data_IF_801116562808
#
_entry.id   IF_801116562808
#
_cell.length_a   1.000
_cell.length_b   1.000
_cell.length_c   1.000
_cell.angle_alpha   90.00
_cell.angle_beta   90.00
_cell.angle_gamma   90.00
#
_symmetry.space_group_name_H-M   'P 1'
#
loop_
_entity.id
_entity.type
_entity.pdbx_description
1 polymer ?
#
# COMPACT_ATOMS: atom_id res chain seq x y z
N UNK A 1 5.94 -3.50 -42.65
CA UNK A 1 6.63 -3.09 -41.21
C UNK A 1 5.54 -2.83 -40.29
N UNK A 2 3.79 -3.45 -39.62
CA UNK A 2 3.16 -2.73 -38.92
C UNK A 2 2.90 -4.02 -37.90
N UNK A 3 3.35 -5.08 -38.43
CA UNK A 3 2.88 -6.23 -37.58
C UNK A 3 4.23 -6.71 -36.52
N UNK A 4 5.33 -5.96 -36.98
CA UNK A 4 6.73 -6.40 -35.62
C UNK A 4 6.44 -5.57 -34.52
N UNK A 5 5.43 -4.14 -34.77
CA UNK A 5 5.38 -3.57 -33.49
C UNK A 5 4.06 -4.24 -32.69
N UNK A 6 2.72 -4.63 -33.09
CA UNK A 6 2.07 -5.39 -32.44
C UNK A 6 2.45 -6.67 -31.59
N UNK A 7 3.12 -7.57 -32.56
CA UNK A 7 3.80 -8.52 -32.01
C UNK A 7 5.13 -8.36 -30.90
N UNK A 8 5.60 -7.31 -30.69
CA UNK A 8 6.55 -6.57 -29.95
C UNK A 8 5.82 -5.68 -28.38
N UNK A 9 4.81 -5.63 -29.14
CA UNK A 9 3.85 -4.66 -27.58
C UNK A 9 3.13 -6.16 -27.00
N UNK A 10 2.44 -7.20 -27.69
CA UNK A 10 2.33 -8.78 -27.32
C UNK A 10 3.34 -9.04 -26.21
N UNK A 11 4.28 -9.21 -26.91
CA UNK A 11 5.45 -10.12 -26.46
C UNK A 11 5.93 -9.08 -24.54
N UNK A 12 6.20 -7.91 -24.73
CA UNK A 12 6.08 -6.80 -23.87
C UNK A 12 5.30 -6.86 -22.99
N UNK A 13 3.81 -7.21 -23.43
CA UNK A 13 3.23 -7.03 -22.30
C UNK A 13 2.80 -8.60 -21.58
N UNK A 14 3.16 -9.74 -22.46
CA UNK A 14 3.12 -10.54 -21.74
C UNK A 14 4.62 -10.87 -20.98
N UNK A 15 5.79 -10.38 -21.00
CA UNK A 15 6.81 -10.20 -20.24
C UNK A 15 6.63 -9.36 -19.33
N UNK A 16 5.57 -8.69 -18.95
CA UNK A 16 5.71 -7.84 -17.76
C UNK A 16 4.55 -8.80 -16.92
N UNK A 17 3.69 -9.17 -17.40
CA UNK A 17 2.77 -10.16 -16.63
C UNK A 17 3.30 -11.71 -16.38
N UNK A 18 3.91 -11.70 -16.70
CA UNK A 18 4.40 -13.17 -17.15
C UNK A 18 5.84 -13.25 -16.10
N UNK A 19 6.40 -12.21 -15.49
CA UNK A 19 7.71 -11.86 -14.62
C UNK A 19 7.44 -12.14 -13.25
N UNK A 20 6.06 -12.45 -12.60
CA UNK A 20 5.77 -12.61 -11.58
C UNK A 20 4.67 -13.65 -10.91
N UNK A 21 4.73 -15.05 -12.29
CA UNK A 21 3.77 -15.96 -11.91
C UNK A 21 4.57 -16.81 -11.04
N UNK A 22 5.27 -17.16 -10.47
CA UNK A 22 6.20 -17.58 -9.66
C UNK A 22 6.81 -16.89 -8.10
N UNK A 23 6.37 -17.71 -7.20
CA UNK A 23 6.32 -17.07 -5.64
C UNK A 23 7.76 -17.31 -5.21
N UNK A 24 8.39 -17.85 -5.77
CA UNK A 24 9.80 -17.43 -5.50
C UNK A 24 10.58 -15.90 -6.22
N UNK A 25 10.21 -15.43 -6.86
CA UNK A 25 9.96 -14.20 -7.76
C UNK A 25 9.94 -13.28 -7.27
N UNK A 26 8.41 -13.32 -6.64
CA UNK A 26 7.95 -12.08 -5.46
C UNK A 26 9.07 -12.09 -4.44
N UNK A 27 9.17 -13.18 -3.70
CA UNK A 27 9.65 -13.37 -2.15
C UNK A 27 11.76 -12.51 -2.77
N UNK A 28 11.76 -13.20 -3.58
CA UNK A 28 13.17 -12.48 -4.37
C UNK A 28 13.29 -11.04 -4.51
N UNK A 29 12.49 -10.55 -5.19
CA UNK A 29 12.18 -9.44 -4.94
C UNK A 29 11.84 -8.56 -3.78
N UNK A 30 10.85 -8.96 -3.10
CA UNK A 30 10.89 -8.13 -2.10
C UNK A 30 12.06 -8.03 -1.04
N UNK A 31 12.51 -9.40 -1.21
CA UNK A 31 13.99 -9.47 -0.09
C UNK A 31 15.36 -8.82 -0.65
N UNK A 32 15.19 -8.93 -2.15
CA UNK A 32 16.32 -8.11 -2.85
C UNK A 32 16.36 -6.27 -2.36
N UNK A 33 15.31 -5.86 -2.55
CA UNK A 33 14.84 -4.34 -2.69
C UNK A 33 14.45 -4.12 -0.89
N UNK A 34 14.28 -4.97 0.28
CA UNK A 34 14.66 -4.86 1.21
C UNK A 34 15.52 -4.44 1.74
N UNK A 35 16.55 -5.59 1.59
CA UNK A 35 18.00 -5.58 1.87
C UNK A 35 18.65 -4.00 1.27
N UNK A 36 18.62 -4.07 0.20
CA UNK A 36 18.85 -2.27 -0.52
C UNK A 36 18.64 -1.55 0.00
N UNK A 37 17.57 -1.32 1.23
CA UNK A 37 16.37 0.18 1.72
C UNK A 37 17.27 -0.50 3.09
N UNK A 38 17.39 -1.09 3.44
CA UNK A 38 17.90 -1.41 5.08
C UNK A 38 19.09 -0.87 5.15
N UNK A 39 20.06 -1.32 3.87
CA UNK A 39 21.54 -1.04 3.79
C UNK A 39 21.30 0.67 3.61
N UNK A 40 20.92 1.31 2.68
CA UNK A 40 21.08 2.63 2.89
C UNK A 40 20.59 3.39 3.80
N UNK A 41 19.23 2.73 4.98
CA UNK A 41 19.32 3.75 6.33
C UNK A 41 20.76 2.69 7.38
N UNK A 42 21.43 2.18 7.20
CA UNK A 42 22.56 1.86 7.98
C UNK A 42 23.52 2.58 7.67
N UNK A 43 23.63 2.75 6.18
CA UNK A 43 24.97 4.15 5.64
C UNK A 43 24.60 5.46 5.62
N UNK A 44 23.10 5.98 6.37
CA UNK A 44 22.78 7.13 6.46
C UNK A 44 22.87 7.66 7.75
N UNK A 45 22.89 9.14 7.84
CA UNK A 45 23.14 9.45 9.02
C UNK A 45 20.77 9.31 9.85
N UNK A 46 20.68 8.98 11.15
CA UNK A 46 20.07 8.60 11.86
C UNK A 46 18.79 10.21 11.29
N UNK A 47 19.26 11.07 11.61
CA UNK A 47 18.39 12.57 11.18
C UNK A 47 18.36 12.63 9.54
N UNK A 48 18.84 11.78 8.58
CA UNK A 48 18.25 12.23 7.56
C UNK A 48 17.26 11.34 6.41
N UNK A 49 16.36 10.36 7.91
CA UNK A 49 15.42 9.70 7.07
C UNK A 49 14.17 9.47 7.74
N UNK A 50 13.31 10.01 6.69
CA UNK A 50 11.85 9.69 6.95
C UNK A 50 11.41 9.11 8.11
N UNK A 51 10.88 9.39 9.55
CA UNK A 51 10.30 8.02 10.44
C UNK A 51 9.00 7.38 10.15
N UNK A 52 8.73 7.78 9.38
CA UNK A 52 7.57 6.87 8.58
C UNK A 52 8.14 6.12 7.31
N UNK A 53 9.20 6.31 6.55
CA UNK A 53 9.52 5.35 5.72
C UNK A 53 10.31 3.71 6.93
N UNK A 54 10.84 4.22 7.89
CA UNK A 54 11.90 3.88 8.90
C UNK A 54 10.71 2.75 9.63
N UNK A 55 9.55 2.71 9.63
CA UNK A 55 8.14 2.02 10.11
C UNK A 55 8.02 1.29 9.04
N UNK A 56 7.76 1.64 7.91
CA UNK A 56 7.17 0.64 6.88
C UNK A 56 8.34 0.01 6.43
N UNK A 57 9.16 0.22 6.65
CA UNK A 57 10.46 -1.14 6.38
C UNK A 57 10.56 -1.95 7.86
N UNK A 58 10.37 -1.37 8.34
CA UNK A 58 10.28 -2.51 9.84
C UNK A 58 8.95 -3.40 9.37
N UNK A 59 7.72 -2.65 8.82
CA UNK A 59 6.77 -3.98 9.14
C UNK A 59 6.90 -4.72 7.50
N UNK A 60 7.96 -4.16 6.43
CA UNK A 60 8.55 -4.80 5.51
C UNK A 60 9.08 -6.30 5.82
N UNK A 61 9.60 -5.63 6.83
CA UNK A 61 10.48 -7.09 7.95
C UNK A 61 9.82 -8.07 8.27
N UNK A 62 8.93 -7.66 9.02
CA UNK A 62 7.56 -8.72 10.08
C UNK A 62 7.34 -9.12 8.84
N UNK A 63 6.36 -8.73 7.63
CA UNK A 63 5.71 -9.36 7.22
C UNK A 63 6.60 -10.79 6.23
N UNK A 64 8.02 -9.99 5.56
CA UNK A 64 8.90 -11.00 5.20
C UNK A 64 8.76 -12.43 6.00
N UNK A 65 9.54 -12.24 7.41
CA UNK A 65 9.40 -13.55 8.52
C UNK A 65 8.02 -14.04 8.37
N UNK A 66 6.77 -13.42 8.60
CA UNK A 66 5.65 -14.43 8.19
C UNK A 66 5.33 -15.16 6.92
N UNK A 67 5.97 -14.72 6.00
CA UNK A 67 5.99 -15.48 4.91
C UNK A 67 7.13 -16.28 4.48
N UNK A 68 7.75 -16.57 5.28
CA UNK A 68 8.95 -17.53 5.51
C UNK A 68 10.18 -17.68 4.70
N UNK A 69 10.14 -15.93 4.63
CA UNK A 69 11.67 -15.70 4.15
C UNK A 69 12.54 -15.59 5.34
N UNK A 70 13.35 -16.32 4.98
CA UNK A 70 14.82 -16.40 6.45
C UNK A 70 15.61 -14.67 6.62
N UNK A 71 15.39 -13.99 7.05
CA UNK A 71 15.80 -12.37 7.00
C UNK A 71 17.07 -12.64 8.55
N UNK A 72 18.24 -12.16 8.07
CA UNK A 72 18.86 -11.79 9.61
C UNK A 72 18.97 -11.11 10.56
N UNK A 73 18.65 -11.40 11.67
CA UNK A 73 18.10 -10.54 12.78
C UNK A 73 18.52 -9.41 12.65
N UNK A 74 17.49 -7.93 13.10
CA UNK A 74 18.18 -6.97 13.17
C UNK A 74 18.68 -6.26 12.00
N UNK A 75 18.02 -6.57 10.69
CA UNK A 75 18.95 -5.53 9.92
C UNK A 75 18.04 -4.10 9.78
N UNK A 76 17.12 -4.13 10.53
CA UNK A 76 15.89 -2.22 10.70
C UNK A 76 16.07 -3.22 12.30
N UNK A 77 16.47 -1.61 12.96
CA UNK A 77 15.95 -1.51 14.39
C UNK A 77 14.91 -1.73 14.49
N UNK A 78 14.00 -2.11 15.51
CA UNK A 78 13.08 -2.39 16.24
C UNK A 78 12.35 -0.78 16.75
N UNK A 79 11.85 0.21 15.55
CA UNK A 79 11.51 1.11 16.07
C UNK A 79 10.18 0.99 16.30
N UNK A 80 9.21 1.59 17.52
CA UNK A 80 8.29 1.64 18.55
C UNK A 80 7.47 1.66 17.16
N UNK A 81 5.99 0.88 17.63
CA UNK A 81 4.72 0.71 16.86
C UNK A 81 4.39 2.36 17.14
N UNK A 82 4.59 3.36 15.81
CA UNK A 82 3.80 4.62 16.43
C UNK A 82 3.81 4.72 18.00
N UNK A 83 4.61 4.88 18.95
CA UNK A 83 4.06 5.25 20.37
C UNK A 83 2.90 6.30 20.64
N UNK A 84 2.10 6.18 20.82
CA UNK A 84 0.74 7.53 20.98
C UNK A 84 0.57 7.69 19.78
N UNK A 85 -0.65 7.02 19.88
CA UNK A 85 -2.13 7.43 19.19
C UNK A 85 -3.08 8.12 19.39
N UNK A 86 -2.57 9.49 20.44
CA UNK A 86 -3.48 10.26 20.99
C UNK A 86 -3.80 11.45 20.04
N UNK A 87 -2.24 12.17 19.34
CA UNK A 87 -2.49 12.45 18.06
C UNK A 87 -3.18 12.18 17.05
N UNK A 88 -3.07 11.14 16.21
CA UNK A 88 -3.96 10.73 15.55
C UNK A 88 -5.14 10.53 15.48
N UNK A 89 -5.93 10.42 16.95
CA UNK A 89 -7.26 10.12 17.22
C UNK A 89 -7.15 11.69 17.01
N UNK A 90 -6.61 12.96 17.20
CA UNK A 90 -6.95 14.16 17.49
C UNK A 90 -7.38 14.70 15.82
N UNK A 91 -6.33 13.96 14.98
CA UNK A 91 -5.96 14.15 13.68
C UNK A 91 -7.12 13.89 12.96
N UNK A 92 -7.61 12.87 13.83
CA UNK A 92 -8.92 11.57 12.98
C UNK A 92 -10.20 12.44 13.04
N UNK A 93 -10.75 13.03 14.05
CA UNK A 93 -11.53 13.73 14.47
C UNK A 93 -11.43 14.80 13.30
N UNK A 94 -10.67 16.06 13.75
CA UNK A 94 -10.30 17.00 12.84
C UNK A 94 -10.87 16.61 11.51
N UNK A 95 -9.72 15.44 10.56
CA UNK A 95 -9.83 15.36 9.20
C UNK A 95 -11.54 14.65 8.84
N UNK A 96 -11.96 13.82 9.56
CA UNK A 96 -13.59 13.68 10.16
C UNK A 96 -14.58 14.56 9.71
N UNK A 97 -14.27 15.48 10.17
CA UNK A 97 -15.08 16.96 10.06
C UNK A 97 -14.79 17.87 8.71
N UNK A 98 -13.76 17.48 8.08
CA UNK A 98 -14.02 18.24 7.37
C UNK A 98 -14.75 17.05 5.94
N UNK A 99 -15.31 15.89 6.41
CA UNK A 99 -15.68 15.22 5.02
C UNK A 99 -17.13 15.30 5.00
N UNK A 100 -17.00 16.09 3.67
CA UNK A 100 -18.80 16.39 3.24
C UNK A 100 -19.76 14.75 3.33
N UNK A 101 -20.86 15.37 4.07
CA UNK A 101 -21.68 13.66 4.70
C UNK A 101 -21.23 12.75 4.52
N UNK A 102 -19.91 12.73 5.86
CA UNK A 102 -19.47 11.34 6.17
C UNK A 102 -18.61 10.28 5.15
N UNK A 103 -18.24 10.58 4.14
CA UNK A 103 -17.73 10.21 3.12
C UNK A 103 -16.27 10.29 2.66
N UNK A 104 -15.74 9.30 2.45
CA UNK A 104 -14.05 9.82 1.87
C UNK A 104 -14.07 9.80 0.64
N UNK A 105 -15.19 9.56 0.03
CA UNK A 105 -15.24 9.97 -1.66
C UNK A 105 -16.24 10.12 -2.12
N UNK A 106 -16.82 11.43 -2.83
CA UNK A 106 -17.68 11.85 -3.11
C UNK A 106 -17.22 12.30 -4.76
N UNK A 107 -18.24 12.20 -5.94
CA UNK A 107 -18.23 12.44 -7.02
C UNK A 107 -16.77 12.07 -7.81
N UNK A 108 -15.89 10.73 -7.39
CA UNK A 108 -14.81 10.86 -7.72
C UNK A 108 -13.68 11.39 -7.34
N UNK A 109 -13.99 12.36 -6.05
CA UNK A 109 -12.95 13.02 -5.26
C UNK A 109 -12.57 12.33 -4.37
N UNK A 110 -11.25 11.88 -3.38
CA UNK A 110 -10.99 11.07 -2.84
C UNK A 110 -10.46 12.18 -1.47
N UNK A 111 -10.47 11.80 -0.28
CA UNK A 111 -9.90 12.65 0.74
C UNK A 111 -8.72 11.56 0.89
N UNK A 112 -7.83 13.21 1.03
CA UNK A 112 -6.38 12.80 1.37
C UNK A 112 -6.11 12.15 2.32
N UNK A 113 -5.25 11.26 3.09
CA UNK A 113 -5.03 10.34 3.88
C UNK A 113 -6.42 9.55 4.45
N UNK A 114 -7.30 8.90 3.43
CA UNK A 114 -7.93 8.10 3.42
C UNK A 114 -7.88 6.38 3.91
N UNK A 115 -6.70 6.01 3.42
CA UNK A 115 -6.44 5.04 3.45
C UNK A 115 -5.64 4.92 4.88
N UNK A 116 -4.68 5.65 5.34
CA UNK A 116 -4.05 5.80 6.33
C UNK A 116 -5.65 5.76 7.63
N UNK A 117 -6.43 6.73 8.16
CA UNK A 117 -7.59 6.96 8.59
C UNK A 117 -8.75 5.80 8.80
N UNK A 118 -8.88 5.47 7.27
CA UNK A 118 -9.98 4.92 7.81
C UNK A 118 -8.84 3.18 8.30
N UNK A 119 -7.92 2.83 7.75
CA UNK A 119 -7.04 1.54 8.83
C UNK A 119 -6.88 1.52 10.19
N UNK A 120 -6.67 2.99 11.01
CA UNK A 120 -7.03 3.37 12.21
C UNK A 120 -8.09 2.94 12.78
N UNK A 121 -9.53 2.69 12.18
CA UNK A 121 -10.71 2.52 12.29
C UNK A 121 -10.75 0.77 12.40
N UNK A 122 -10.06 0.25 11.43
CA UNK A 122 -10.39 -1.21 11.56
C UNK A 122 -10.72 -2.03 12.69
N UNK A 123 -10.32 -2.13 13.54
CA UNK A 123 -9.83 -2.42 15.18
C UNK A 123 -11.27 -1.76 16.14
N UNK A 124 -11.70 -0.74 15.15
CA UNK A 124 -12.39 0.56 16.46
C UNK A 124 -13.56 -0.74 16.86
N UNK A 125 -13.85 -0.98 18.52
CA UNK A 125 -14.79 -1.57 19.27
C UNK A 125 -16.12 -0.75 19.18
N UNK A 126 -16.17 0.51 19.10
CA UNK A 126 -17.36 1.26 18.22
C UNK A 126 -18.08 1.38 17.32
N UNK A 127 -19.72 1.01 17.08
CA UNK A 127 -20.25 0.51 16.45
C UNK A 127 -20.34 1.88 15.95
N UNK A 128 -20.64 2.61 15.72
CA UNK A 128 -20.40 4.39 14.81
C UNK A 128 -19.65 4.53 14.05
N UNK A 129 -18.12 4.14 14.51
CA UNK A 129 -16.96 4.20 13.85
C UNK A 129 -16.62 2.51 12.56
N UNK A 130 -17.14 1.60 13.13
CA UNK A 130 -17.25 0.30 12.35
C UNK A 130 -18.37 0.40 11.24
N UNK A 131 -19.27 1.13 11.76
CA UNK A 131 -20.27 1.52 10.48
C UNK A 131 -19.71 2.39 9.38
N UNK A 132 -18.82 3.46 9.64
CA UNK A 132 -18.26 4.25 8.93
C UNK A 132 -17.20 3.82 8.03
N UNK A 133 -16.20 2.99 8.99
CA UNK A 133 -15.39 2.19 8.39
C UNK A 133 -15.84 1.59 7.35
N UNK A 134 -16.55 0.71 7.46
CA UNK A 134 -17.25 -0.15 6.50
C UNK A 134 -18.01 0.29 5.00
N UNK A 135 -18.80 1.33 5.51
CA UNK A 135 -19.41 2.34 4.33
C UNK A 135 -18.64 3.18 3.70
N UNK A 136 -17.31 3.10 4.01
CA UNK A 136 -16.37 4.42 3.11
C UNK A 136 -15.38 2.97 2.37
N UNK A 137 -15.40 1.85 2.81
CA UNK A 137 -14.71 0.82 2.41
C UNK A 137 -15.08 0.28 1.24
N UNK A 138 -16.33 0.35 1.37
CA UNK A 138 -17.24 -0.33 0.12
C UNK A 138 -16.88 0.71 -1.03
N UNK A 139 -17.35 1.88 -0.22
CA UNK A 139 -17.07 2.75 -1.41
C UNK A 139 -16.11 2.89 -2.25
N UNK A 140 -14.69 2.77 -1.41
CA UNK A 140 -13.77 2.63 -2.18
C UNK A 140 -13.09 1.55 -2.94
N UNK A 141 -13.56 0.43 -2.84
CA UNK A 141 -13.60 -0.49 -3.65
C UNK A 141 -14.47 -0.55 -4.59
N UNK A 142 -15.68 -0.17 -4.65
CA UNK A 142 -16.47 -0.04 -5.99
C UNK A 142 -16.08 1.16 -6.76
N UNK A 143 -15.05 2.38 -6.34
CA UNK A 143 -14.46 3.55 -7.04
C UNK A 143 -13.07 3.16 -7.88
N UNK A 144 -12.82 2.13 -7.21
CA UNK A 144 -11.04 1.51 -7.52
C UNK A 144 -11.40 0.26 -8.63
N UNK A 145 -12.79 0.05 -8.52
CA UNK A 145 -13.45 -1.21 -9.52
C UNK A 145 -13.26 -1.14 -10.79
N UNK A 146 -14.27 -0.01 -10.50
CA UNK A 146 -14.51 1.05 -11.54
C UNK A 146 -13.72 1.72 -12.41
N UNK A 147 -12.92 2.51 -11.75
CA UNK A 147 -11.54 3.59 -12.56
C UNK A 147 -10.51 2.78 -12.41
N UNK A 148 -10.09 1.70 -11.93
CA UNK A 148 -9.16 0.88 -11.75
C UNK A 148 -7.55 2.12 -11.70
N UNK A 149 -6.83 1.73 -12.86
CA UNK A 149 -5.42 2.45 -12.97
C UNK A 149 -5.87 3.81 -12.45
N UNK A 150 -7.16 4.64 -13.27
CA UNK A 150 -7.47 6.27 -13.08
C UNK A 150 -8.42 6.09 -11.77
N UNK A 151 -8.05 5.12 -10.47
CA UNK A 151 -8.82 5.74 -9.29
C UNK A 151 -7.09 6.45 -8.41
N UNK A 152 -8.13 7.22 -7.63
CA UNK A 152 -7.52 7.71 -6.64
C UNK A 152 -6.65 8.71 -7.48
N UNK A 153 -7.05 9.12 -8.41
CA UNK A 153 -6.04 10.72 -8.83
C UNK A 153 -6.77 12.04 -8.69
N UNK A 154 -8.17 12.04 -8.04
CA UNK A 154 -8.55 13.36 -7.71
C UNK A 154 -8.68 13.41 -6.31
N UNK A 155 -7.92 14.52 -5.78
CA UNK A 155 -8.46 14.83 -3.93
C UNK A 155 -8.82 15.64 -3.71
N UNK A 156 -9.91 15.95 -2.31
CA UNK A 156 -10.20 16.99 -2.34
C UNK A 156 -9.32 18.33 -1.75
N UNK A 157 -7.89 18.15 -1.93
CA UNK A 157 -7.53 19.35 -1.92
C UNK A 157 -6.14 18.84 -2.98
N UNK A 158 -5.63 19.66 -3.64
CA UNK A 158 -4.17 19.94 -4.06
C UNK A 158 -2.92 18.86 -3.18
N UNK A 159 -2.84 18.15 -4.06
CA UNK A 159 -1.32 17.26 -3.56
C UNK A 159 -0.53 16.84 -4.63
N UNK A 160 1.16 16.58 -4.04
CA UNK A 160 2.25 16.16 -5.01
C UNK A 160 1.49 14.79 -6.06
N UNK A 161 2.67 14.16 -6.75
CA UNK A 161 2.62 13.49 -7.21
C UNK A 161 3.04 12.54 -6.07
N UNK A 162 3.93 12.74 -5.42
CA UNK A 162 4.88 12.00 -4.46
C UNK A 162 3.57 11.28 -3.37
N UNK A 163 3.16 12.29 -2.80
CA UNK A 163 1.50 12.19 -1.97
C UNK A 163 0.64 11.12 -2.53
N UNK A 164 0.15 11.30 -4.17
CA UNK A 164 -0.69 10.69 -4.98
C UNK A 164 0.04 9.35 -4.63
N UNK A 165 1.14 8.99 -4.67
CA UNK A 165 2.08 7.87 -4.70
C UNK A 165 1.78 7.20 -3.55
N UNK A 166 1.97 7.62 -1.94
CA UNK A 166 1.52 7.11 -0.92
C UNK A 166 -0.01 7.04 -0.87
N UNK A 167 -1.11 7.57 -1.13
CA UNK A 167 -1.92 7.86 -0.71
C UNK A 167 -2.55 6.53 -1.72
N UNK A 168 -2.28 6.10 -2.86
CA UNK A 168 -2.43 4.57 -3.60
C UNK A 168 -2.30 3.57 -2.73
N UNK A 169 -0.73 3.79 -2.15
CA UNK A 169 -0.15 2.05 -1.41
C UNK A 169 -0.77 2.25 -0.33
N UNK A 170 -1.16 3.49 0.66
CA UNK A 170 -1.78 3.70 1.84
C UNK A 170 -3.35 2.38 1.48
N UNK A 171 -4.65 2.85 0.52
CA UNK A 171 -5.11 2.51 0.10
C UNK A 171 -5.09 0.77 -0.09
N UNK A 172 -4.24 0.27 -1.26
CA UNK A 172 -3.45 -0.96 -1.17
C UNK A 172 -3.24 -1.87 0.03
N UNK A 173 -2.72 -0.88 1.18
CA UNK A 173 -2.63 -1.77 2.56
C UNK A 173 -3.64 -1.96 3.23
N UNK A 174 -4.35 -0.74 3.38
CA UNK A 174 -5.39 -1.47 3.64
C UNK A 174 -6.67 -2.42 3.27
N UNK A 175 -6.97 -2.07 1.74
CA UNK A 175 -7.30 -3.42 0.74
C UNK A 175 -6.84 -5.13 1.68
N UNK A 176 -5.56 -4.64 1.59
CA UNK A 176 -4.57 -6.37 2.06
C UNK A 176 -5.08 -6.56 3.55
N UNK A 177 -5.21 -5.58 4.01
CA UNK A 177 -5.31 -6.11 5.78
C UNK A 177 -6.89 -6.29 5.90
N UNK A 178 -8.13 -5.76 5.31
CA UNK A 178 -9.10 -6.01 5.51
C UNK A 178 -9.49 -6.96 4.80
N UNK A 179 -9.04 -7.90 3.50
CA UNK A 179 -9.20 -8.67 3.00
C UNK A 179 -9.25 -9.93 3.95
N UNK A 180 -7.96 -9.77 4.92
CA UNK A 180 -7.77 -10.98 5.72
C UNK A 180 -8.39 -10.92 6.63
N UNK A 181 -8.85 -9.93 7.56
CA UNK A 181 -10.11 -9.49 8.51
C UNK A 181 -10.99 -9.85 8.16
N UNK A 182 -11.47 -9.88 7.29
CA UNK A 182 -13.16 -10.20 6.60
C UNK A 182 -13.26 -11.48 5.95
N UNK A 183 -11.90 -12.29 5.33
CA UNK A 183 -12.19 -13.40 4.46
C UNK A 183 -12.55 -12.65 3.26
N UNK A 184 -12.70 -11.51 2.88
CA UNK A 184 -13.00 -11.10 1.84
C UNK A 184 -11.83 -10.60 0.22
N UNK A 185 -11.80 -11.65 -0.81
CA UNK A 185 -11.43 -11.89 -1.43
C UNK A 185 -11.78 -10.40 -2.47
N UNK A 186 -12.43 -10.15 -2.57
CA UNK A 186 -12.89 -8.44 -3.59
C UNK A 186 -12.06 -7.85 -3.51
N UNK A 187 -11.88 -7.42 -1.78
CA UNK A 187 -10.81 -6.23 -1.60
C UNK A 187 -9.19 -6.45 -2.03
N UNK A 188 -8.52 -7.95 -2.03
CA UNK A 188 -7.62 -8.37 -2.45
C UNK A 188 -7.29 -8.00 -3.45
N UNK A 189 -8.36 -8.91 -4.73
CA UNK A 189 -8.25 -8.69 -6.08
C UNK A 189 -7.99 -6.99 -6.45
N UNK A 190 -8.94 -5.87 -5.70
CA UNK A 190 -8.42 -4.75 -5.85
C UNK A 190 -7.58 -4.22 -5.33
N UNK A 191 -6.66 -4.48 -4.65
CA UNK A 191 -5.69 -4.48 -4.00
C UNK A 191 -4.25 -4.59 -5.08
N UNK A 192 -4.51 -5.71 -5.82
CA UNK A 192 -3.92 -6.19 -7.40
C UNK A 192 -3.90 -5.16 -8.37
N UNK A 193 -5.21 -4.96 -8.48
CA UNK A 193 -5.23 -3.60 -9.66
C UNK A 193 -4.96 -2.43 -9.27
N UNK A 194 -5.00 -2.24 -8.25
CA UNK A 194 -4.25 -0.63 -7.76
C UNK A 194 -3.00 -0.82 -7.77
N UNK A 195 -2.41 -1.88 -7.27
CA UNK A 195 -0.54 -1.87 -7.72
C UNK A 195 -0.25 -2.25 -8.91
N UNK A 196 -0.69 -3.05 -9.71
CA UNK A 196 -0.03 -3.31 -10.90
C UNK A 196 0.61 -2.81 -12.16
N UNK A 197 0.36 -1.46 -11.76
CA UNK A 197 0.61 -0.16 -12.59
C UNK A 197 2.08 0.49 -11.66
N UNK A 198 1.85 0.23 -10.21
CA UNK A 198 3.31 0.65 -9.67
C UNK A 198 4.72 0.22 -10.09
N UNK A 199 4.59 -1.04 -10.26
CA UNK A 199 5.83 -1.50 -10.27
C UNK A 199 6.71 -1.09 -11.23
N UNK A 200 6.21 -0.35 -12.54
CA UNK A 200 6.95 -0.07 -14.01
C UNK A 200 7.91 1.09 -13.70
N UNK A 201 7.12 2.13 -12.52
CA UNK A 201 7.63 3.17 -11.84
C UNK A 201 8.37 2.96 -10.31
N UNK A 202 8.58 2.16 -9.89
CA UNK A 202 9.79 1.59 -9.04
C UNK A 202 10.91 1.65 -9.05
N UNK A 203 11.32 1.23 -10.50
CA UNK A 203 12.44 0.99 -11.26
C UNK A 203 13.27 3.04 -11.12
N UNK A 204 12.39 3.93 -11.61
CA UNK A 204 12.79 4.92 -11.72
C UNK A 204 12.81 5.99 -10.85
N UNK A 205 13.87 6.49 -10.14
CA UNK A 205 14.19 7.61 -9.52
C UNK A 205 13.65 8.00 -8.36
N UNK A 206 12.70 6.77 -7.88
CA UNK A 206 11.81 7.40 -6.92
C UNK A 206 12.29 7.96 -5.43
N UNK A 207 11.49 8.76 -4.46
CA UNK A 207 12.38 8.70 -3.20
C UNK A 207 12.22 7.63 -2.54
N UNK A 208 13.23 7.36 -1.54
CA UNK A 208 13.00 6.33 -0.52
C UNK A 208 12.31 5.89 0.36
N UNK A 209 11.38 7.44 0.57
CA UNK A 209 9.62 6.74 1.37
C UNK A 209 8.75 6.21 0.77
N UNK A 210 8.76 6.83 -0.97
CA UNK A 210 8.02 6.17 -1.91
C UNK A 210 8.24 4.52 -2.10
N UNK A 211 9.58 4.25 -2.13
CA UNK A 211 10.17 2.99 -2.20
C UNK A 211 9.66 1.69 -0.95
N UNK A 212 10.04 2.40 0.26
CA UNK A 212 9.40 1.76 1.54
C UNK A 212 8.42 1.47 1.43
N UNK A 213 7.39 2.46 1.15
CA UNK A 213 5.90 2.19 1.36
C UNK A 213 5.42 1.39 -0.07
N UNK A 214 6.32 1.39 -0.96
CA UNK A 214 5.82 0.31 -1.96
C UNK A 214 5.99 -1.03 -1.79
N UNK A 215 7.09 -1.30 -0.98
CA UNK A 215 7.89 -2.41 -0.53
C UNK A 215 6.56 -3.13 0.55
N UNK A 216 6.24 -2.58 1.08
CA UNK A 216 4.91 -2.58 2.05
C UNK A 216 4.15 -2.75 1.21
N UNK A 217 3.35 -2.58 0.61
CA UNK A 217 2.45 -3.11 0.16
C UNK A 217 2.40 -4.00 -0.69
N UNK A 218 3.56 -3.99 -1.27
CA UNK A 218 3.58 -5.44 -2.00
C UNK A 218 3.80 -7.16 -1.30
N UNK A 219 4.57 -6.60 0.05
CA UNK A 219 4.52 -6.98 1.23
C UNK A 219 2.72 -7.73 1.57
N UNK A 220 2.25 -6.85 1.57
CA UNK A 220 1.15 -6.88 2.58
C UNK A 220 0.19 -7.36 1.51
N UNK A 221 0.16 -7.61 0.22
CA UNK A 221 -0.24 -8.27 -0.86
C UNK A 221 0.35 -9.77 -0.92
N UNK A 222 1.49 -10.33 -0.46
CA UNK A 222 1.62 -11.45 -0.88
C UNK A 222 1.80 -12.30 0.64
N UNK A 223 1.65 -11.77 1.77
CA UNK A 223 1.12 -11.99 2.93
C UNK A 223 -0.63 -12.13 2.60
N UNK A 224 -1.41 -11.38 2.12
CA UNK A 224 -2.81 -11.31 2.34
C UNK A 224 -2.55 -12.91 1.26
N UNK A 225 -2.34 -13.17 -0.01
CA UNK A 225 -2.38 -13.89 -0.76
C UNK A 225 -2.09 -15.71 -0.25
N UNK A 226 -1.00 -15.39 0.86
CA UNK A 226 -0.63 -16.70 1.60
C UNK A 226 -1.90 -17.17 2.39
N UNK A 227 -2.40 -16.18 3.23
CA UNK A 227 -3.47 -16.26 3.88
C UNK A 227 -4.56 -16.50 3.86
N UNK A 228 -4.92 -16.34 2.49
CA UNK A 228 -6.22 -16.46 2.04
C UNK A 228 -6.31 -17.37 0.76
N UNK A 229 -5.44 -17.77 0.05
CA UNK A 229 -5.27 -18.45 -1.16
C UNK A 229 -4.73 -19.79 -0.96
N UNK A 230 -3.80 -19.91 0.07
CA UNK A 230 -2.88 -21.17 -0.41
C UNK A 230 -2.93 -21.48 1.02
#
# INVERSE_FOLDING_TARGET
MRFSFEKNLLQFGNRIIDRYHDEESMRTFLFTNFVRLADKVRNSAEDALSPSALVDLSRVQELLQRIGVEIPDKLIKKYPPMAKRQNDRKNFEKWRAHLKGNKVISRAVVAVDAGMFLDLLADSKKPTSQRFYIDNLERLLRHVEVKRKDALLQFDREISADQIWIERHCVTILFCRHARRAKDLRFLNTAFKLNDWAFRNFKHGISFPRKANYLLAVAEQEYSTQELLI
#
